data_IF_127031071058
#
_entry.id   IF_127031071058
#
_cell.length_a   1.000
_cell.length_b   1.000
_cell.length_c   1.000
_cell.angle_alpha   90.00
_cell.angle_beta   90.00
_cell.angle_gamma   90.00
#
_symmetry.space_group_name_H-M   'P 1'
#
loop_
_entity.id
_entity.type
_entity.pdbx_description
1 polymer ?
#
# COMPACT_ATOMS: atom_id res chain seq x y z
N UNK A 1 3.05 -10.95 7.13
CA UNK A 1 3.95 -9.39 6.59
C UNK A 1 4.30 -9.85 4.76
N UNK A 2 3.99 -8.40 4.62
CA UNK A 2 4.42 -8.35 2.29
C UNK A 2 5.34 -7.45 2.76
N UNK A 3 6.14 -8.20 1.11
CA UNK A 3 7.04 -7.53 0.73
C UNK A 3 6.67 -6.17 0.07
N UNK A 4 7.37 -5.69 -0.71
CA UNK A 4 7.18 -4.39 -2.05
C UNK A 4 6.80 -4.90 -2.86
N UNK A 5 6.93 -5.79 -3.88
CA UNK A 5 6.27 -6.27 -4.72
C UNK A 5 4.63 -7.21 -4.71
N UNK A 6 4.73 -7.49 -3.30
CA UNK A 6 3.39 -8.17 -2.76
C UNK A 6 2.36 -6.73 -2.73
N UNK A 7 3.17 -5.69 -2.07
CA UNK A 7 2.15 -4.93 -1.56
C UNK A 7 1.54 -4.03 -3.21
N UNK A 8 2.57 -3.89 -3.57
CA UNK A 8 2.58 -3.08 -5.25
C UNK A 8 1.39 -4.27 -5.94
N UNK A 9 1.37 -5.27 -5.93
CA UNK A 9 0.34 -6.17 -6.61
C UNK A 9 -0.95 -6.42 -6.12
N UNK A 10 -1.18 -6.22 -4.63
CA UNK A 10 -2.44 -5.74 -4.31
C UNK A 10 -2.82 -4.50 -3.87
N UNK A 11 -1.80 -3.41 -4.45
CA UNK A 11 -2.53 -2.27 -4.00
C UNK A 11 -2.76 -1.65 -6.05
N UNK A 12 -2.39 -2.41 -6.99
CA UNK A 12 -2.09 -1.96 -7.85
C UNK A 12 -1.50 -1.22 -8.60
N UNK A 13 -0.13 -1.16 -7.98
CA UNK A 13 0.39 0.53 -8.15
C UNK A 13 1.73 0.25 -8.32
N UNK A 14 2.40 1.36 -8.70
CA UNK A 14 3.98 0.83 -9.16
C UNK A 14 4.83 1.04 -7.86
N UNK A 15 6.17 0.55 -7.77
CA UNK A 15 7.13 0.96 -6.63
C UNK A 15 7.30 2.16 -7.00
N UNK A 16 7.20 3.31 -8.00
CA UNK A 16 7.70 4.91 -7.74
C UNK A 16 6.15 5.22 -6.52
N UNK A 17 5.28 4.30 -6.79
CA UNK A 17 3.80 5.27 -5.89
C UNK A 17 3.98 4.47 -4.75
N UNK A 18 4.40 3.22 -4.50
CA UNK A 18 5.01 2.55 -3.45
C UNK A 18 5.73 3.35 -2.25
N UNK A 19 6.72 4.04 -3.38
CA UNK A 19 7.52 4.83 -2.51
C UNK A 19 7.14 6.00 -1.62
N UNK A 20 6.33 6.48 -2.41
CA UNK A 20 5.68 7.58 -2.62
C UNK A 20 4.80 7.31 -0.93
N UNK A 21 4.10 6.70 -0.91
CA UNK A 21 3.37 6.38 0.72
C UNK A 21 4.11 5.70 1.39
N UNK A 22 5.38 5.12 0.89
CA UNK A 22 5.88 5.12 2.41
C UNK A 22 6.42 7.11 2.60
N UNK A 23 7.10 7.70 2.51
CA UNK A 23 7.82 9.06 2.32
C UNK A 23 6.62 9.82 2.97
N UNK A 24 5.84 9.21 2.72
CA UNK A 24 4.11 10.42 3.10
C UNK A 24 3.73 9.64 4.20
N UNK A 25 4.18 8.54 4.35
CA UNK A 25 3.87 7.79 5.54
C UNK A 25 2.22 7.52 5.87
N UNK A 26 1.72 7.17 4.10
CA UNK A 26 0.36 6.96 4.31
C UNK A 26 0.10 5.75 4.58
N UNK A 27 1.42 4.69 3.86
CA UNK A 27 1.46 3.53 4.29
C UNK A 27 2.20 2.85 5.48
N UNK A 28 2.60 2.54 6.78
CA UNK A 28 3.11 2.48 7.76
C UNK A 28 3.97 1.05 7.36
N UNK A 29 5.62 1.04 7.76
CA UNK A 29 5.73 0.35 7.22
C UNK A 29 7.32 -0.43 8.00
N UNK A 30 8.01 -1.19 8.32
CA UNK A 30 8.94 -1.98 9.30
C UNK A 30 10.12 -2.33 8.00
N UNK A 31 11.35 -1.90 8.63
CA UNK A 31 11.83 -2.06 7.79
C UNK A 31 13.72 -2.36 8.66
N UNK A 32 13.67 -3.63 7.77
CA UNK A 32 14.36 -4.86 8.57
C UNK A 32 15.37 -5.08 7.40
N UNK A 33 16.78 -4.81 7.70
CA UNK A 33 18.13 -4.52 6.68
C UNK A 33 18.06 -3.61 5.37
N UNK A 34 17.83 -4.47 4.40
CA UNK A 34 17.82 -3.66 3.04
C UNK A 34 16.18 -3.81 3.05
N UNK A 35 15.45 -4.28 3.38
CA UNK A 35 14.37 -4.81 3.27
C UNK A 35 12.80 -4.14 3.86
N UNK A 36 11.94 -4.16 3.05
CA UNK A 36 10.90 -3.21 3.68
C UNK A 36 9.91 -4.27 3.64
N UNK A 37 9.03 -3.86 4.89
CA UNK A 37 8.10 -5.03 5.38
C UNK A 37 6.51 -4.56 5.40
N UNK A 38 5.56 -5.01 5.52
CA UNK A 38 4.02 -4.16 5.68
C UNK A 38 3.20 -5.17 6.19
N UNK A 39 2.73 -4.77 6.81
CA UNK A 39 1.52 -5.73 7.94
C UNK A 39 0.42 -5.61 6.53
N UNK A 40 -0.45 -6.67 6.89
CA UNK A 40 -1.24 -7.17 5.79
C UNK A 40 -2.64 -6.10 6.25
N UNK A 41 -2.76 -5.81 7.30
CA UNK A 41 -3.85 -4.85 8.24
C UNK A 41 -3.86 -3.79 7.32
N UNK A 42 -2.71 -3.15 7.22
CA UNK A 42 -2.26 -2.21 6.94
C UNK A 42 -2.94 -1.48 5.45
N UNK A 43 -2.19 -2.23 4.55
CA UNK A 43 -2.33 -2.95 3.27
C UNK A 43 -4.07 -2.77 2.94
N UNK A 44 -4.46 -3.80 3.99
CA UNK A 44 -5.52 -3.99 3.26
C UNK A 44 -6.84 -2.55 3.58
N UNK A 45 -6.28 -2.13 4.92
CA UNK A 45 -7.14 -0.53 5.18
C UNK A 45 -6.46 0.26 4.07
N UNK A 46 -5.63 0.42 3.44
CA UNK A 46 -5.65 1.21 2.42
C UNK A 46 -6.11 0.79 1.39
N UNK A 47 -6.39 -0.32 0.93
CA UNK A 47 -7.02 -1.09 -0.78
C UNK A 47 -8.40 -0.36 -0.19
N UNK A 48 -8.55 -0.41 0.78
CA UNK A 48 -10.75 -0.66 0.77
C UNK A 48 -10.86 1.05 1.01
N UNK A 49 -9.82 1.78 1.20
CA UNK A 49 -10.08 2.92 1.29
C UNK A 49 -9.68 3.33 -0.06
N UNK A 50 -9.24 2.71 -1.00
CA UNK A 50 -9.14 2.83 -2.36
C UNK A 50 -10.46 2.90 -2.96
N UNK A 51 -10.86 1.46 -2.84
CA UNK A 51 -11.75 1.00 -3.03
C UNK A 51 -13.27 1.36 -2.69
N UNK A 52 -13.50 2.54 -1.88
CA UNK A 52 -14.60 3.47 -1.91
C UNK A 52 -14.55 4.72 -2.79
N UNK A 53 -13.31 5.15 -3.28
CA UNK A 53 -13.69 6.23 -4.26
C UNK A 53 -14.22 5.78 -5.49
N UNK A 54 -14.16 4.81 -6.03
CA UNK A 54 -15.04 4.65 -6.96
C UNK A 54 -16.45 4.69 -6.74
N UNK A 55 -16.80 4.86 -6.35
CA UNK A 55 -18.75 4.51 -6.18
C UNK A 55 -18.83 6.02 -6.43
N UNK A 56 -18.96 5.95 -6.84
CA UNK A 56 -18.82 6.47 -6.74
C UNK A 56 -19.46 7.31 -7.66
N UNK A 57 -19.28 7.41 -7.85
CA UNK A 57 -19.50 6.97 -8.36
C UNK A 57 -20.22 6.64 -9.01
N UNK A 58 -20.30 6.73 -8.98
CA UNK A 58 -20.63 6.22 -9.20
C UNK A 58 -21.62 6.06 -9.43
N UNK A 59 -21.44 6.28 -9.24
CA UNK A 59 -22.26 5.93 -9.43
C UNK A 59 -22.36 6.60 -9.22
#
# INVERSE_FOLDING_TARGET
WLHNGDVCRLLNISKRTLQHYRDTRVLPFTQIGHKCYYKREDVEALLLTKSNKPKNRQI
#
